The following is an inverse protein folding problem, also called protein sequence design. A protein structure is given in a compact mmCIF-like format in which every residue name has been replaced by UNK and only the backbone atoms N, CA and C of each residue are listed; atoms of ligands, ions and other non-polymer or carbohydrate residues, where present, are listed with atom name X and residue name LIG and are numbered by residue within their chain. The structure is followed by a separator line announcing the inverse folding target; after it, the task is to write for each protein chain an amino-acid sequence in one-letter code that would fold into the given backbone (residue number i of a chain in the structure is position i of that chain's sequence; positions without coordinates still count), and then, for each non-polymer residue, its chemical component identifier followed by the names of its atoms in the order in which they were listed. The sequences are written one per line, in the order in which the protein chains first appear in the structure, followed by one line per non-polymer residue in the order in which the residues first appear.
data_IF_835159023684
#
_entry.id   IF_835159023684
#
_cell.length_a   1.000
_cell.length_b   1.000
_cell.length_c   1.000
_cell.angle_alpha   90.00
_cell.angle_beta   90.00
_cell.angle_gamma   90.00
#
_symmetry.space_group_name_H-M   'P 1'
#
loop_
_entity.id
_entity.type
_entity.pdbx_description
1 polymer ?
#
# COMPACT_ATOMS: atom_id res chain seq x y z
N UNK A 1 -3.04 -16.02 6.07
CA UNK A 1 -2.08 -15.51 7.39
C UNK A 1 -0.85 -14.76 6.03
N UNK A 2 -0.53 -13.37 6.12
CA UNK A 2 0.33 -13.25 5.17
C UNK A 2 1.89 -13.26 5.59
N UNK A 3 2.64 -13.09 7.04
CA UNK A 3 3.22 -13.59 7.75
C UNK A 3 3.39 -14.50 8.75
N UNK A 4 4.57 -15.19 9.06
CA UNK A 4 4.82 -16.27 9.93
C UNK A 4 4.47 -15.61 11.35
N UNK A 5 4.13 -16.36 12.29
CA UNK A 5 3.51 -16.41 13.78
C UNK A 5 1.83 -15.72 14.10
N UNK A 6 1.69 -15.91 14.93
CA UNK A 6 0.61 -15.51 15.39
C UNK A 6 -0.21 -13.85 15.88
N UNK A 7 -1.24 -13.43 15.97
CA UNK A 7 -1.36 -12.14 16.48
C UNK A 7 -0.18 -10.91 15.79
N UNK A 8 -0.69 -10.87 14.15
CA UNK A 8 0.23 -9.91 14.05
C UNK A 8 -0.03 -8.62 13.96
N UNK A 9 -1.50 -8.25 14.12
CA UNK A 9 -1.95 -7.11 14.67
C UNK A 9 -1.64 -6.53 15.57
N UNK A 10 -1.52 -7.27 16.65
CA UNK A 10 -0.81 -6.71 17.94
C UNK A 10 0.25 -6.74 17.91
N UNK A 11 1.21 -7.40 17.13
CA UNK A 11 2.45 -7.13 17.23
C UNK A 11 3.13 -6.44 16.09
N UNK A 12 2.65 -6.36 15.20
CA UNK A 12 2.86 -4.82 14.46
C UNK A 12 2.40 -4.06 14.76
N UNK A 13 1.47 -3.29 16.08
CA UNK A 13 0.76 -2.23 16.81
C UNK A 13 1.94 -1.93 17.86
N UNK A 14 2.46 -3.03 18.72
CA UNK A 14 3.72 -2.90 19.70
C UNK A 14 5.31 -2.51 19.06
N UNK A 15 5.45 -3.40 17.90
CA UNK A 15 6.65 -2.78 17.11
C UNK A 15 6.59 -1.31 16.94
N UNK A 16 5.58 -0.64 16.06
CA UNK A 16 5.42 0.77 15.77
C UNK A 16 5.46 1.45 17.17
N UNK A 17 5.01 1.05 18.12
CA UNK A 17 5.05 2.14 19.75
C UNK A 17 6.37 2.45 19.78
N UNK A 18 7.07 0.98 19.64
CA UNK A 18 8.54 1.50 20.19
C UNK A 18 9.77 1.83 19.45
N UNK A 19 8.95 1.69 17.71
CA UNK A 19 9.89 2.44 16.42
C UNK A 19 9.41 4.58 16.91
N UNK A 20 7.96 4.77 17.69
CA UNK A 20 7.86 6.02 17.60
C UNK A 20 8.45 6.15 18.87
N UNK A 21 7.91 5.34 20.69
CA UNK A 21 9.01 5.87 21.33
C UNK A 21 10.45 5.82 20.95
N UNK A 22 10.83 5.34 20.04
CA UNK A 22 12.46 5.85 20.45
C UNK A 22 12.98 7.43 19.28
N UNK A 23 12.31 7.75 18.93
CA UNK A 23 12.55 8.90 17.85
C UNK A 23 13.03 9.83 18.51
N UNK A 24 13.30 11.11 18.35
CA UNK A 24 14.49 12.10 19.04
C UNK A 24 13.36 13.19 19.20
N UNK A 25 12.71 14.39 19.54
CA UNK A 25 12.37 15.44 19.01
C UNK A 25 12.24 16.21 18.35
N UNK A 26 13.38 15.98 17.16
CA UNK A 26 13.34 16.68 16.41
C UNK A 26 12.63 16.13 15.47
N UNK A 27 12.82 14.66 15.33
CA UNK A 27 12.16 13.67 14.48
C UNK A 27 10.32 13.55 14.78
N UNK A 28 10.06 13.94 15.76
CA UNK A 28 8.66 13.87 15.95
C UNK A 28 7.91 15.50 15.83
N UNK A 29 8.81 16.54 15.74
CA UNK A 29 8.72 17.96 15.11
C UNK A 29 8.43 17.84 13.20
N UNK A 30 9.43 17.14 12.69
CA UNK A 30 9.55 16.56 11.26
C UNK A 30 8.21 16.60 11.00
N UNK A 31 7.36 15.22 11.89
CA UNK A 31 6.03 15.05 11.79
C UNK A 31 4.73 15.00 11.65
N UNK A 32 5.05 16.47 12.33
CA UNK A 32 3.79 17.40 12.90
C UNK A 32 3.10 16.73 13.61
N UNK A 33 3.34 15.80 14.09
CA UNK A 33 2.08 14.91 15.20
C UNK A 33 2.46 14.80 16.60
N UNK A 34 1.78 14.49 17.27
CA UNK A 34 2.43 13.69 18.49
C UNK A 34 2.06 12.23 18.49
N UNK A 35 3.24 11.68 19.17
CA UNK A 35 3.09 10.17 19.47
C UNK A 35 1.75 9.55 19.34
N UNK A 36 1.21 10.00 20.47
CA UNK A 36 -0.23 9.21 20.71
C UNK A 36 -1.31 8.57 19.29
N UNK A 37 -1.25 9.86 18.54
CA UNK A 37 -2.04 9.99 17.69
C UNK A 37 -1.35 9.13 16.37
N UNK A 38 -0.17 8.61 16.49
CA UNK A 38 0.36 7.82 15.26
C UNK A 38 0.24 6.22 15.98
N UNK A 39 -1.04 5.49 14.62
CA UNK A 39 -1.11 4.16 15.03
C UNK A 39 -1.85 3.65 13.77
N UNK A 40 -1.99 2.07 14.38
CA UNK A 40 -1.86 1.55 13.00
C UNK A 40 -3.39 2.12 12.07
N UNK A 41 -4.69 2.52 13.06
CA UNK A 41 -5.38 3.23 12.45
C UNK A 41 -5.35 5.02 11.79
N UNK A 42 -4.22 5.73 11.78
CA UNK A 42 -4.05 6.62 11.67
C UNK A 42 -3.59 6.10 10.14
N UNK A 43 -2.26 5.47 9.97
CA UNK A 43 -1.32 4.99 9.20
C UNK A 43 -2.36 4.07 8.11
N UNK A 44 -3.42 3.47 7.93
CA UNK A 44 -4.45 3.32 7.19
C UNK A 44 -5.07 4.72 6.55
N UNK A 45 -5.37 5.09 7.38
CA UNK A 45 -6.28 6.10 6.99
C UNK A 45 -5.56 7.31 5.89
N UNK A 46 -4.23 7.79 6.98
CA UNK A 46 -2.69 8.30 6.19
C UNK A 46 -2.52 7.96 5.10
N UNK A 47 -1.76 6.37 4.67
CA UNK A 47 -1.69 6.20 3.24
C UNK A 47 -2.74 6.51 2.77
N UNK A 48 -3.96 6.43 2.75
CA UNK A 48 -5.07 6.44 1.49
C UNK A 48 -5.48 7.93 1.31
N UNK A 49 -5.22 8.76 2.19
CA UNK A 49 -5.26 10.23 2.15
C UNK A 49 -3.80 11.22 1.25
N UNK A 50 -2.95 9.89 1.50
CA UNK A 50 -1.56 10.01 0.74
C UNK A 50 -1.46 9.93 -0.69
N UNK A 51 -2.14 8.90 -1.26
CA UNK A 51 -2.73 8.40 -2.22
C UNK A 51 -3.40 9.11 -3.27
N UNK A 52 -4.29 9.44 -2.54
CA UNK A 52 -5.27 10.26 -3.03
C UNK A 52 -5.25 11.76 -3.24
N UNK A 53 -4.03 11.81 -2.29
CA UNK A 53 -3.43 13.69 -2.35
C UNK A 53 -2.87 13.83 -3.70
N UNK A 54 -2.03 12.76 -4.50
CA UNK A 54 -1.22 12.92 -5.12
C UNK A 54 -1.61 12.93 -6.87
N UNK A 55 -1.72 14.19 -7.48
CA UNK A 55 -1.91 14.85 -9.05
C UNK A 55 -1.31 13.99 -9.57
N UNK A 56 -2.07 13.20 -10.54
CA UNK A 56 -1.97 12.02 -11.19
C UNK A 56 -1.60 10.61 -10.59
N UNK A 57 -2.16 10.26 -9.45
CA UNK A 57 -2.18 9.21 -8.34
C UNK A 57 -3.44 8.68 -8.81
N UNK A 58 -3.00 6.88 -8.22
CA UNK A 58 -4.61 6.05 -8.46
C UNK A 58 -5.59 6.62 -8.54
N UNK A 59 -7.02 5.76 -9.10
CA UNK A 59 -8.42 6.25 -8.68
C UNK A 59 -8.51 6.14 -7.39
N UNK A 60 -9.79 6.95 -7.12
CA UNK A 60 -10.12 6.78 -5.06
C UNK A 60 -10.73 5.09 -5.41
N UNK A 61 -11.14 4.86 -6.20
CA UNK A 61 -11.56 3.12 -6.50
C UNK A 61 -10.41 2.14 -5.76
N UNK A 62 -9.23 2.41 -6.94
CA UNK A 62 -8.53 1.45 -6.51
C UNK A 62 -7.96 2.09 -5.24
N UNK A 63 -7.67 2.81 -4.75
CA UNK A 63 -7.26 2.98 -3.18
C UNK A 63 -8.21 2.49 -2.10
N UNK A 64 -9.66 2.80 -2.36
CA UNK A 64 -10.27 1.76 -1.59
C UNK A 64 -10.38 0.33 -1.72
N UNK A 65 -9.82 -0.41 -2.50
CA UNK A 65 -10.14 -1.59 -3.17
C UNK A 65 -8.80 -2.23 -2.51
N UNK A 66 -7.61 -1.56 -2.73
CA UNK A 66 -6.33 -1.94 -1.88
C UNK A 66 -6.17 -1.84 -0.40
N UNK A 67 -7.17 -0.68 0.22
CA UNK A 67 -7.62 -0.55 1.81
C UNK A 67 -8.52 -1.33 2.22
N UNK A 68 -8.80 -3.10 1.48
CA UNK A 68 -10.31 -3.30 1.79
C UNK A 68 -11.32 -3.01 2.09
N UNK A 69 -11.40 -2.09 1.50
CA UNK A 69 -13.22 -0.98 1.95
C UNK A 69 -14.19 -1.49 0.74
N UNK A 70 -15.11 -1.87 1.11
CA UNK A 70 -16.54 -1.94 0.31
C UNK A 70 -16.63 -1.03 -0.49
N UNK A 71 -16.96 -0.72 -1.77
CA UNK A 71 -17.65 -0.08 -3.02
C UNK A 71 -19.38 0.09 -2.60
N UNK A 72 -19.93 -0.77 -1.73
CA UNK A 72 -20.93 -0.86 -2.01
C UNK A 72 -21.47 -2.09 -2.46
N UNK A 73 -23.16 -2.49 -2.01
CA UNK A 73 -23.30 -3.93 -2.62
C UNK A 73 -23.27 -4.34 -4.35
N UNK A 74 -23.51 -3.09 -4.79
CA UNK A 74 -23.61 -3.49 -6.39
C UNK A 74 -22.28 -3.20 -6.82
N UNK A 75 -21.51 -2.09 -6.59
CA UNK A 75 -19.93 -1.73 -6.70
C UNK A 75 -19.50 -2.87 -6.78
N UNK A 76 -19.42 -3.55 -5.27
CA UNK A 76 -18.18 -4.91 -5.38
C UNK A 76 -18.36 -6.11 -6.08
N UNK A 77 -19.30 -6.61 -6.50
CA UNK A 77 -19.76 -6.95 -7.23
C UNK A 77 -19.35 -6.98 -9.00
N UNK A 78 -18.90 -5.98 -9.48
CA UNK A 78 -18.44 -5.72 -10.86
C UNK A 78 -17.22 -5.07 -11.22
N UNK A 79 -16.75 -4.17 -9.87
CA UNK A 79 -15.25 -3.30 -9.88
C UNK A 79 -14.30 -3.96 -8.69
N UNK A 80 -13.76 -4.85 -9.82
CA UNK A 80 -12.21 -5.60 -9.07
C UNK A 80 -10.90 -4.86 -9.75
N UNK A 81 -9.68 -5.76 -8.80
CA UNK A 81 -8.81 -5.20 -8.99
C UNK A 81 -7.97 -4.90 -9.83
N UNK A 82 -7.55 -3.51 -10.52
CA UNK A 82 -6.69 -3.55 -11.72
C UNK A 82 -5.44 -3.42 -11.27
N UNK A 83 -4.70 -4.40 -12.07
CA UNK A 83 -3.19 -4.60 -12.13
C UNK A 83 -2.35 -3.84 -11.80
N UNK A 84 -2.29 -2.90 -12.79
CA UNK A 84 -1.84 -1.15 -12.33
C UNK A 84 -1.76 -0.60 -11.89
N UNK A 85 -2.86 0.06 -10.96
CA UNK A 85 -3.68 0.59 -10.04
C UNK A 85 -2.83 0.48 -8.83
N UNK A 86 -3.20 -1.07 -8.91
CA UNK A 86 -3.08 -1.79 -7.32
C UNK A 86 -1.48 -1.51 -7.29
N UNK A 87 -1.06 -1.64 -8.49
CA UNK A 87 1.09 -1.50 -8.18
C UNK A 87 1.53 -0.19 -7.96
N UNK A 88 0.70 0.54 -8.43
CA UNK A 88 0.67 1.80 -8.64
C UNK A 88 0.26 2.42 -6.71
N UNK A 89 -0.77 2.35 -6.48
CA UNK A 89 -1.03 2.43 -5.39
C UNK A 89 -0.08 2.12 -4.06
N UNK A 90 0.51 0.58 -4.58
CA UNK A 90 1.39 -0.06 -3.81
C UNK A 90 2.79 0.30 -3.58
N UNK A 91 3.13 0.84 -4.57
CA UNK A 91 4.29 1.60 -4.67
C UNK A 91 4.65 3.30 -3.81
N UNK A 92 3.36 3.98 -4.07
CA UNK A 92 3.41 5.02 -3.03
C UNK A 92 3.29 4.77 -1.60
N UNK A 93 2.35 3.99 -1.50
CA UNK A 93 2.20 3.43 0.12
C UNK A 93 3.32 2.98 0.59
N UNK A 94 4.39 2.45 0.20
CA UNK A 94 5.76 1.94 0.18
C UNK A 94 6.61 3.23 0.41
N UNK A 95 6.46 4.41 -0.22
CA UNK A 95 7.54 5.50 -0.30
C UNK A 95 8.33 5.10 -1.15
N UNK A 96 8.07 4.51 -2.47
CA UNK A 96 9.10 3.76 -3.83
C UNK A 96 8.81 4.73 -4.82
N UNK A 97 10.01 4.78 -5.56
CA UNK A 97 9.69 5.91 -6.63
C UNK A 97 8.39 5.63 -7.32
N UNK A 98 7.72 6.34 -8.25
CA UNK A 98 6.36 6.14 -8.69
C UNK A 98 6.39 6.42 -10.17
N UNK A 99 7.13 7.97 -10.54
CA UNK A 99 7.06 8.19 -11.55
C UNK A 99 8.11 8.26 -12.49
N UNK A 100 8.89 6.73 -12.38
CA UNK A 100 9.93 6.33 -13.39
C UNK A 100 9.35 5.86 -14.60
N UNK A 101 9.04 5.88 -15.60
CA UNK A 101 8.86 5.34 -16.38
C UNK A 101 9.11 4.12 -16.74
N UNK A 102 10.28 3.21 -16.48
CA UNK A 102 10.47 1.88 -16.18
C UNK A 102 9.40 1.25 -15.12
N UNK A 103 8.45 1.84 -14.23
CA UNK A 103 7.21 1.53 -13.73
C UNK A 103 6.01 0.60 -14.67
N UNK A 104 5.93 1.34 -15.79
CA UNK A 104 5.20 0.72 -16.39
C UNK A 104 5.64 -0.18 -18.12
N UNK A 105 6.98 -0.43 -17.68
CA UNK A 105 7.64 -1.72 -18.53
C UNK A 105 7.21 -2.78 -18.05
N UNK A 106 6.30 -3.89 -18.80
CA UNK A 106 6.09 -4.96 -18.43
C UNK A 106 7.09 -6.01 -18.49
N UNK A 107 7.24 -7.07 -17.45
CA UNK A 107 8.31 -8.03 -17.29
C UNK A 107 8.60 -8.53 -18.48
N UNK A 108 9.44 -8.95 -19.24
CA UNK A 108 10.05 -9.86 -20.58
C UNK A 108 9.06 -11.13 -20.87
N UNK A 109 8.33 -10.89 -21.37
CA UNK A 109 7.18 -12.21 -21.63
C UNK A 109 7.94 -13.30 -22.62
N UNK A 110 8.67 -14.63 -21.99
CA UNK A 110 9.00 -15.74 -22.41
C UNK A 110 8.05 -16.81 -23.25
N UNK A 111 8.04 -16.93 -24.89
CA UNK A 111 7.51 -17.91 -25.29
C UNK A 111 7.58 -19.12 -24.73
N UNK A 112 6.06 -20.35 -24.45
CA UNK A 112 6.42 -20.89 -24.08
C UNK A 112 7.05 -21.87 -24.87
N UNK A 113 8.26 -22.99 -23.68
CA UNK A 113 9.29 -23.55 -25.12
C UNK A 113 8.59 -24.59 -25.76
N UNK A 114 8.66 -24.64 -27.18
CA UNK A 114 8.20 -25.31 -27.72
C UNK A 114 9.04 -26.58 -27.92
N UNK A 115 8.04 -27.33 -27.30
CA UNK A 115 8.38 -28.90 -26.84
C UNK A 115 8.12 -29.67 -27.71
N UNK A 116 9.39 -29.73 -29.41
CA UNK A 116 8.90 -30.49 -30.26
C UNK A 116 8.31 -32.12 -30.05
N UNK A 117 7.11 -32.00 -30.85
CA UNK A 117 6.51 -33.55 -30.42
C UNK A 117 7.55 -34.71 -31.26
N UNK A 118 8.16 -35.82 -30.53
CA UNK A 118 8.85 -36.87 -31.03
C UNK A 118 8.42 -37.19 -32.85
#
# INVERSE_FOLDING_TARGET
QLFIGSDSKDRFGRLLRRVIGSLSEEELRELSCTPEVIGTHSLRKGSSSYALGQVNGPTPVSVYLRMGQSLGRLNDQYIHFGEGADQLCGRMIAGLPFDSNRFGVVPPHFPPLITRPP
#
